data_IF_314085439699
#
_entry.id   IF_314085439699
#
_cell.length_a   1.000
_cell.length_b   1.000
_cell.length_c   1.000
_cell.angle_alpha   90.00
_cell.angle_beta   90.00
_cell.angle_gamma   90.00
#
_symmetry.space_group_name_H-M   'P 1'
#
loop_
_entity.id
_entity.type
_entity.pdbx_description
1 polymer ?
#
# COMPACT_ATOMS: atom_id res chain seq x y z
N UNK A 1 -16.38 10.39 -32.20
CA UNK A 1 -15.34 9.65 -31.70
C UNK A 1 -15.85 8.14 -31.02
N UNK A 2 -15.10 7.60 -30.62
CA UNK A 2 -15.60 6.44 -29.93
C UNK A 2 -14.22 6.13 -28.40
N UNK A 3 -15.15 5.78 -27.75
CA UNK A 3 -14.56 5.36 -26.03
C UNK A 3 -14.57 4.11 -26.07
N UNK A 4 -12.96 3.37 -25.38
CA UNK A 4 -12.72 2.28 -25.22
C UNK A 4 -12.37 1.98 -23.84
N UNK A 5 -12.89 1.32 -22.51
CA UNK A 5 -12.05 0.77 -21.71
C UNK A 5 -10.78 -0.04 -21.73
N UNK A 6 -9.74 -0.26 -21.17
CA UNK A 6 -8.75 -0.42 -21.47
C UNK A 6 -7.84 -1.08 -20.03
N UNK A 7 -8.34 -2.46 -19.60
CA UNK A 7 -7.92 -2.85 -18.28
C UNK A 7 -7.12 -3.68 -18.66
N UNK A 8 -5.62 -3.70 -17.61
CA UNK A 8 -4.61 -4.82 -17.41
C UNK A 8 -3.66 -3.90 -17.75
N UNK A 9 -3.58 -2.32 -18.43
CA UNK A 9 -1.98 -1.46 -18.19
C UNK A 9 -1.77 -0.76 -17.79
N UNK A 10 -0.51 -1.05 -16.76
CA UNK A 10 0.16 -0.98 -15.93
C UNK A 10 1.56 0.21 -15.72
N UNK A 11 1.61 0.71 -16.78
CA UNK A 11 2.55 1.72 -17.16
C UNK A 11 1.79 2.89 -18.16
N UNK A 12 2.52 3.90 -18.19
CA UNK A 12 2.71 4.92 -19.73
C UNK A 12 3.23 4.32 -20.80
N UNK A 13 3.79 3.31 -21.17
CA UNK A 13 4.58 2.31 -22.26
C UNK A 13 3.20 1.10 -22.51
N UNK A 14 2.47 0.99 -21.48
CA UNK A 14 1.50 0.28 -21.91
C UNK A 14 0.33 0.89 -22.91
N UNK A 15 0.38 2.47 -22.65
CA UNK A 15 -0.77 2.96 -22.80
C UNK A 15 -0.32 3.49 -24.72
N UNK A 16 0.72 3.54 -24.64
CA UNK A 16 1.66 3.96 -25.69
C UNK A 16 1.22 2.80 -26.85
N UNK A 17 1.79 1.64 -26.59
CA UNK A 17 0.81 0.39 -27.34
C UNK A 17 -0.32 0.22 -27.72
N UNK A 18 -1.08 0.16 -26.65
CA UNK A 18 -2.18 0.18 -27.19
C UNK A 18 -2.46 1.29 -28.22
N UNK A 19 -2.09 2.51 -27.77
CA UNK A 19 -2.37 3.81 -29.06
C UNK A 19 -2.04 3.27 -30.56
N UNK A 20 -0.49 2.84 -30.42
CA UNK A 20 -0.51 2.15 -31.86
C UNK A 20 -0.61 1.41 -32.54
N UNK A 21 -1.51 0.32 -31.87
CA UNK A 21 -2.32 -0.41 -32.78
C UNK A 21 -3.71 -0.04 -32.79
N UNK A 22 -4.26 0.83 -32.15
CA UNK A 22 -5.44 1.42 -32.79
C UNK A 22 -5.05 2.40 -33.76
N UNK A 23 -4.47 2.82 -34.24
CA UNK A 23 -3.95 3.63 -35.36
C UNK A 23 -3.60 3.56 -36.37
N UNK A 24 -3.41 2.00 -36.40
CA UNK A 24 -3.03 0.65 -37.34
C UNK A 24 -4.26 0.60 -38.32
N UNK A 25 -5.36 0.66 -37.18
CA UNK A 25 -6.59 0.17 -38.05
C UNK A 25 -7.14 1.00 -39.09
N UNK A 26 -7.97 0.17 -40.20
CA UNK A 26 -8.50 0.88 -41.12
C UNK A 26 -9.33 1.65 -40.34
N UNK A 27 -9.06 3.11 -40.92
CA UNK A 27 -10.46 4.02 -40.38
C UNK A 27 -10.92 4.36 -39.32
N UNK A 28 -9.18 4.37 -38.51
CA UNK A 28 -8.91 5.26 -37.63
C UNK A 28 -8.03 6.40 -38.29
N UNK A 29 -8.69 7.62 -37.53
CA UNK A 29 -7.25 9.13 -37.83
C UNK A 29 -6.38 9.10 -36.65
N UNK A 30 -6.60 9.25 -35.43
CA UNK A 30 -6.29 9.06 -34.07
C UNK A 30 -6.45 8.51 -33.37
N UNK A 31 -5.58 7.97 -32.24
CA UNK A 31 -6.25 7.37 -30.54
C UNK A 31 -5.35 8.28 -29.79
N UNK A 32 -5.67 8.34 -28.69
CA UNK A 32 -5.45 9.16 -27.34
C UNK A 32 -5.64 7.74 -26.21
N UNK A 33 -4.56 7.13 -25.44
CA UNK A 33 -4.51 6.46 -24.72
C UNK A 33 -4.30 6.62 -23.28
N UNK A 34 -5.03 6.76 -22.14
CA UNK A 34 -4.59 6.75 -21.06
C UNK A 34 -4.22 5.75 -19.82
N UNK A 35 -3.21 5.72 -19.65
CA UNK A 35 -2.94 4.59 -18.55
C UNK A 35 -3.77 4.87 -17.13
N UNK A 36 -3.57 5.70 -16.54
CA UNK A 36 -4.17 6.75 -15.17
C UNK A 36 -5.35 6.50 -15.71
N UNK A 37 -6.30 7.06 -16.51
CA UNK A 37 -7.97 6.57 -16.65
C UNK A 37 -8.64 5.15 -17.15
N UNK A 38 -7.52 4.27 -17.36
CA UNK A 38 -7.74 2.96 -18.15
C UNK A 38 -9.05 2.99 -19.46
N UNK A 39 -8.76 4.41 -20.18
CA UNK A 39 -9.34 4.57 -21.25
C UNK A 39 -8.39 4.85 -22.34
N UNK A 40 -9.02 4.44 -23.82
CA UNK A 40 -8.66 4.58 -25.12
C UNK A 40 -9.97 5.44 -25.89
N UNK A 41 -9.28 6.80 -26.52
CA UNK A 41 -10.38 7.55 -27.22
C UNK A 41 -10.17 7.42 -28.38
N UNK A 42 -10.72 7.07 -29.21
CA UNK A 42 -10.35 7.03 -30.75
C UNK A 42 -11.09 8.04 -31.43
N UNK A 43 -10.83 8.59 -32.79
CA UNK A 43 -11.48 9.28 -33.53
C UNK A 43 -11.25 8.50 -34.94
N UNK A 44 -12.68 8.11 -35.42
CA UNK A 44 -12.49 6.89 -36.48
C UNK A 44 -14.01 7.40 -37.52
N UNK A 45 -13.70 6.80 -38.58
CA UNK A 45 -14.74 7.29 -39.63
C UNK A 45 -15.62 5.70 -39.79
N UNK A 46 -16.70 6.33 -40.20
CA UNK A 46 -17.92 5.07 -40.16
C UNK A 46 -17.65 3.65 -40.73
N UNK A 47 -16.38 3.42 -41.49
CA UNK A 47 -15.93 2.17 -41.70
C UNK A 47 -15.04 1.27 -40.53
N UNK A 48 -14.41 2.27 -39.15
CA UNK A 48 -13.65 1.86 -38.61
C UNK A 48 -14.34 0.71 -37.97
N UNK A 49 -14.32 -0.86 -37.41
CA UNK A 49 -14.48 -1.71 -37.31
C UNK A 49 -14.35 -1.78 -35.66
N UNK A 50 -15.36 -2.06 -35.15
CA UNK A 50 -15.02 -2.11 -33.46
C UNK A 50 -14.24 -3.27 -33.23
N UNK A 51 -15.02 -4.62 -33.98
CA UNK A 51 -14.37 -5.37 -33.31
C UNK A 51 -12.80 -5.65 -33.72
N UNK A 52 -12.51 -5.05 -34.47
CA UNK A 52 -10.92 -4.81 -34.93
C UNK A 52 -10.11 -4.21 -33.55
N UNK A 53 -10.77 -3.05 -33.62
CA UNK A 53 -10.02 -2.37 -32.25
C UNK A 53 -9.88 -3.30 -30.92
N UNK A 54 -11.08 -4.15 -30.63
CA UNK A 54 -11.37 -4.88 -29.19
C UNK A 54 -10.23 -6.07 -29.17
N UNK A 55 -10.15 -6.64 -31.17
CA UNK A 55 -9.33 -8.02 -30.96
C UNK A 55 -7.77 -7.55 -31.34
N UNK A 56 -7.26 -5.87 -31.83
CA UNK A 56 -6.05 -5.17 -31.27
C UNK A 56 -5.16 -5.11 -29.92
N UNK A 57 -6.74 -4.80 -29.21
CA UNK A 57 -6.64 -4.76 -27.99
C UNK A 57 -6.07 -5.74 -27.13
N UNK A 58 -6.79 -7.28 -26.85
CA UNK A 58 -6.65 -8.46 -26.53
C UNK A 58 -5.39 -9.45 -27.33
N UNK A 59 -5.13 -8.79 -28.65
CA UNK A 59 -3.64 -9.26 -29.13
C UNK A 59 -2.34 -8.69 -27.96
N UNK A 60 -2.18 -7.36 -27.49
CA UNK A 60 -1.08 -6.75 -26.69
C UNK A 60 -1.52 -7.41 -24.94
N UNK A 61 -2.77 -8.66 -24.92
CA UNK A 61 -3.26 -9.45 -23.26
C UNK A 61 -3.78 -7.94 -23.16
N UNK A 62 -4.32 -7.02 -23.19
CA UNK A 62 -5.33 -5.96 -22.04
C UNK A 62 -7.02 -6.70 -22.66
N UNK A 63 -7.72 -6.16 -22.05
CA UNK A 63 -8.88 -6.30 -22.22
C UNK A 63 -9.90 -4.87 -22.57
N UNK A 64 -10.26 -5.05 -23.83
CA UNK A 64 -10.75 -3.36 -24.33
C UNK A 64 -12.49 -3.66 -23.79
N UNK A 65 -13.11 -2.59 -23.40
CA UNK A 65 -14.43 -2.99 -23.78
C UNK A 65 -15.53 -1.29 -24.41
N UNK A 66 -16.42 -1.46 -25.43
CA UNK A 66 -17.13 0.05 -25.90
C UNK A 66 -18.30 0.31 -24.68
N UNK A 67 -18.59 1.34 -24.36
CA UNK A 67 -19.68 1.67 -23.32
C UNK A 67 -21.16 1.51 -24.28
N UNK A 68 -21.66 0.57 -24.10
CA UNK A 68 -23.05 0.51 -24.77
C UNK A 68 -23.71 1.80 -24.06
N UNK A 69 -24.18 2.57 -24.98
CA UNK A 69 -25.63 3.23 -24.15
C UNK A 69 -26.53 2.59 -23.33
N UNK A 70 -26.68 3.56 -22.52
CA UNK A 70 -27.58 3.47 -21.18
C UNK A 70 -28.46 2.65 -20.78
N UNK A 71 -27.59 1.36 -20.65
CA UNK A 71 -28.40 0.24 -19.82
C UNK A 71 -27.44 0.01 -18.64
N UNK A 72 -27.85 0.66 -17.30
CA UNK A 72 -27.69 0.50 -16.09
C UNK A 72 -27.52 -1.28 -15.59
N UNK A 73 -26.07 -1.94 -15.91
CA UNK A 73 -26.03 -3.44 -16.03
C UNK A 73 -24.49 -2.83 -15.24
N UNK A 74 -24.85 -2.44 -14.01
CA UNK A 74 -23.67 -2.19 -12.57
C UNK A 74 -22.46 -3.57 -12.68
N UNK A 75 -21.24 -3.01 -13.36
CA UNK A 75 -20.53 -3.67 -13.26
C UNK A 75 -20.05 -2.26 -11.39
N UNK A 76 -20.40 -3.35 -10.08
CA UNK A 76 -21.28 -2.86 -9.10
C UNK A 76 -19.76 -2.17 -8.69
N UNK A 77 -19.32 -1.01 -8.72
CA UNK A 77 -19.05 0.22 -7.76
C UNK A 77 -19.63 0.01 -6.35
N UNK A 78 -19.81 -0.65 -5.53
CA UNK A 78 -21.13 -0.35 -4.50
C UNK A 78 -20.06 0.75 -3.97
N UNK A 79 -20.66 1.61 -4.07
CA UNK A 79 -20.86 2.55 -2.83
C UNK A 79 -21.38 2.25 -1.71
N UNK A 80 -20.12 2.16 -0.40
CA UNK A 80 -20.15 1.86 0.56
C UNK A 80 -21.73 2.53 1.50
N UNK A 81 -23.12 2.05 0.83
CA UNK A 81 -24.11 2.77 1.74
C UNK A 81 -24.94 1.66 2.62
N UNK A 82 -25.14 2.00 3.57
CA UNK A 82 -26.31 1.20 4.73
C UNK A 82 -27.52 1.00 3.50
N UNK A 83 -28.07 0.20 4.63
CA UNK A 83 -29.74 -0.34 4.42
C UNK A 83 -30.70 1.17 3.84
N UNK A 84 -29.90 2.50 4.37
CA UNK A 84 -31.01 3.41 3.84
C UNK A 84 -30.39 4.79 3.66
N UNK A 85 -29.07 4.00 2.86
CA UNK A 85 -28.52 5.17 1.32
C UNK A 85 -27.72 6.00 2.15
N UNK A 86 -26.97 6.08 3.24
CA UNK A 86 -26.22 6.66 4.12
C UNK A 86 -25.01 6.32 3.81
N UNK A 87 -23.67 7.11 3.77
CA UNK A 87 -22.48 6.40 3.94
C UNK A 87 -22.16 5.66 5.27
N UNK A 88 -21.85 3.98 4.73
CA UNK A 88 -21.15 3.19 6.28
C UNK A 88 -20.37 3.63 6.89
N UNK A 89 -20.23 3.36 8.36
CA UNK A 89 -19.19 3.83 8.88
C UNK A 89 -18.60 2.26 9.35
N UNK A 90 -16.97 2.55 8.66
CA UNK A 90 -16.09 1.72 8.92
C UNK A 90 -14.65 1.82 10.20
N UNK A 91 -14.60 1.00 10.94
CA UNK A 91 -13.82 1.01 11.84
C UNK A 91 -12.77 0.05 11.63
N UNK A 92 -11.23 0.94 11.87
CA UNK A 92 -10.01 -0.42 11.54
C UNK A 92 -9.42 -0.16 12.61
N UNK A 93 -9.39 -1.51 13.40
CA UNK A 93 -8.21 -1.04 14.50
C UNK A 93 -6.50 -1.72 14.02
N UNK A 94 -6.13 -0.86 14.07
CA UNK A 94 -4.33 -0.92 13.60
C UNK A 94 -4.32 -0.10 12.61
N UNK A 95 -2.95 0.58 12.22
CA UNK A 95 -2.43 1.17 11.01
C UNK A 95 -1.51 0.45 10.10
N UNK A 96 -1.34 -0.90 10.18
CA UNK A 96 0.05 -1.94 9.38
C UNK A 96 -0.86 -1.59 7.60
N UNK A 97 -0.11 -2.15 7.33
CA UNK A 97 -0.29 -2.23 5.52
C UNK A 97 -1.29 -3.13 5.39
N UNK A 98 -1.85 -3.95 6.02
CA UNK A 98 -3.53 -4.51 5.75
C UNK A 98 -4.86 -3.49 6.28
N UNK A 99 -4.34 -2.52 7.27
CA UNK A 99 -5.31 -1.68 7.61
C UNK A 99 -5.10 -0.71 6.67
N UNK A 100 -4.14 0.02 6.65
CA UNK A 100 -4.14 1.20 5.54
C UNK A 100 -4.51 0.96 4.29
N UNK A 101 -4.29 -0.59 3.69
CA UNK A 101 -4.85 -0.62 2.02
C UNK A 101 -6.81 -0.77 2.58
N UNK A 102 -7.05 -1.32 3.62
CA UNK A 102 -8.53 -1.19 3.77
C UNK A 102 -9.01 -0.26 3.94
N UNK A 103 -8.72 0.70 4.78
CA UNK A 103 -9.30 2.18 5.09
C UNK A 103 -9.33 2.68 3.74
N UNK A 104 -8.34 2.84 2.75
CA UNK A 104 -8.49 3.21 1.88
C UNK A 104 -9.27 3.02 1.00
N UNK A 105 -9.04 1.43 0.90
CA UNK A 105 -10.56 1.32 0.11
C UNK A 105 -11.91 0.85 0.02
N UNK A 106 -11.81 1.16 1.21
CA UNK A 106 -13.41 1.62 2.20
C UNK A 106 -13.68 3.37 1.90
N UNK A 107 -12.68 4.11 2.11
CA UNK A 107 -12.77 5.63 1.74
C UNK A 107 -13.15 5.51 0.58
N UNK A 108 -12.28 5.30 -0.18
CA UNK A 108 -12.90 5.05 -1.96
C UNK A 108 -13.84 4.67 -2.50
N UNK A 109 -14.61 3.72 -2.06
CA UNK A 109 -16.04 3.31 -2.04
C UNK A 109 -16.93 3.54 -1.39
N UNK A 110 -16.53 5.14 -0.86
CA UNK A 110 -17.36 6.00 -0.22
C UNK A 110 -17.43 5.56 0.82
N UNK A 111 -17.17 4.86 1.83
CA UNK A 111 -17.67 5.17 3.24
C UNK A 111 -17.09 5.89 4.31
N UNK A 112 -17.15 6.17 5.17
CA UNK A 112 -16.68 7.12 6.36
C UNK A 112 -15.66 6.17 7.07
N UNK A 113 -14.49 6.49 7.64
CA UNK A 113 -13.62 5.48 7.93
C UNK A 113 -13.14 6.24 9.36
N UNK A 114 -12.83 5.23 10.65
CA UNK A 114 -12.36 6.07 11.54
C UNK A 114 -11.30 4.46 12.04
N UNK A 115 -9.99 5.12 11.85
CA UNK A 115 -8.74 4.41 12.20
C UNK A 115 -8.27 4.63 13.24
N UNK A 116 -8.25 3.17 13.83
CA UNK A 116 -7.92 3.40 15.21
C UNK A 116 -6.20 3.24 15.75
N UNK A 117 -5.22 3.81 15.92
CA UNK A 117 -3.80 2.96 16.16
C UNK A 117 -3.53 3.74 17.80
N UNK A 118 -2.91 2.52 18.56
CA UNK A 118 -1.98 2.81 19.98
C UNK A 118 -0.77 3.10 19.89
N UNK A 119 -0.18 2.86 18.45
CA UNK A 119 1.73 3.10 18.87
C UNK A 119 1.92 4.22 17.56
N UNK A 120 2.57 4.07 16.75
CA UNK A 120 3.48 4.70 15.72
C UNK A 120 2.59 4.28 14.77
N UNK A 121 1.99 5.42 13.73
CA UNK A 121 1.40 4.82 12.72
C UNK A 121 2.54 3.85 11.71
N UNK A 122 1.86 3.04 11.10
CA UNK A 122 2.38 2.13 9.72
C UNK A 122 2.91 0.84 10.90
N UNK A 123 2.23 0.67 11.80
CA UNK A 123 2.72 -0.78 12.30
C UNK A 123 3.92 -1.14 12.32
N UNK A 124 3.86 -2.75 12.09
CA UNK A 124 5.48 -3.59 12.12
C UNK A 124 6.23 -2.96 10.64
N UNK A 125 5.95 -3.11 9.45
CA UNK A 125 6.41 -3.51 8.41
C UNK A 125 7.46 -2.24 7.95
N UNK A 126 7.21 -1.33 8.14
CA UNK A 126 7.34 0.48 8.23
C UNK A 126 8.35 0.25 9.28
N UNK A 127 7.78 0.16 10.26
CA UNK A 127 8.85 0.86 11.68
C UNK A 127 9.90 0.02 12.83
N UNK A 128 9.36 -1.74 12.19
CA UNK A 128 10.34 -2.48 13.29
C UNK A 128 10.43 -3.79 12.74
N UNK A 129 10.09 -4.12 11.33
CA UNK A 129 9.93 -4.79 10.23
C UNK A 129 10.98 -5.05 8.92
N UNK A 130 10.18 -5.16 7.96
CA UNK A 130 10.27 -5.59 6.88
C UNK A 130 11.46 -4.23 5.90
N UNK A 131 11.29 -2.93 6.42
CA UNK A 131 11.84 -1.65 6.09
C UNK A 131 13.33 -1.64 6.84
N UNK A 132 13.71 -1.99 7.97
CA UNK A 132 14.69 -1.43 9.06
C UNK A 132 15.37 -2.81 8.44
N UNK A 133 14.94 -4.21 8.13
CA UNK A 133 15.69 -4.93 7.90
C UNK A 133 16.58 -5.08 7.05
N UNK A 134 15.49 -4.86 5.52
CA UNK A 134 16.23 -4.84 4.93
C UNK A 134 17.32 -3.62 4.12
N UNK A 135 17.24 -2.84 4.74
CA UNK A 135 18.36 -1.67 5.04
C UNK A 135 19.74 -2.12 5.44
N UNK A 136 19.75 -2.66 6.59
CA UNK A 136 20.68 -3.55 7.31
C UNK A 136 20.67 -4.52 6.96
N UNK A 137 20.38 -5.86 6.29
CA UNK A 137 20.88 -6.78 5.52
C UNK A 137 21.65 -6.05 4.60
N UNK A 138 21.23 -5.41 3.78
CA UNK A 138 21.71 -4.26 2.40
C UNK A 138 23.53 -3.83 3.44
N UNK A 139 23.07 -2.97 4.51
CA UNK A 139 24.36 -2.63 4.72
C UNK A 139 25.80 -3.56 5.39
N UNK A 140 25.04 -4.43 5.65
CA UNK A 140 25.49 -5.65 5.95
C UNK A 140 26.39 -6.12 4.87
N UNK A 141 25.45 -6.48 3.38
CA UNK A 141 26.13 -7.36 2.30
C UNK A 141 26.86 -6.30 1.50
N UNK A 142 27.40 -5.11 1.46
CA UNK A 142 28.10 -4.01 1.42
C UNK A 142 29.43 -4.70 2.42
N UNK A 143 28.98 -4.89 3.74
CA UNK A 143 30.85 -4.44 4.21
C UNK A 143 31.09 -6.14 4.01
N UNK A 144 30.23 -7.15 3.73
CA UNK A 144 30.63 -8.64 3.45
C UNK A 144 31.91 -8.64 2.18
N UNK A 145 30.89 -7.48 0.78
CA UNK A 145 31.30 -7.46 0.05
C UNK A 145 33.34 -7.22 -0.10
N UNK A 146 33.13 -5.75 0.95
CA UNK A 146 34.38 -5.38 0.81
C UNK A 146 35.34 -6.24 1.94
N UNK A 147 35.02 -6.86 2.76
CA UNK A 147 35.72 -7.91 3.06
C UNK A 147 36.39 -8.78 2.52
N UNK A 148 35.26 -9.48 1.39
CA UNK A 148 35.93 -10.55 0.02
C UNK A 148 34.89 -11.01 -0.76
N UNK A 149 35.21 -11.25 -1.83
CA UNK A 149 34.75 -11.28 -3.18
C UNK A 149 35.76 -12.50 -3.73
N UNK A 150 34.89 -13.64 -4.66
CA UNK A 150 35.67 -14.05 -6.15
C UNK A 150 36.27 -13.44 -7.13
N UNK A 151 36.95 -12.18 -6.75
CA UNK A 151 37.33 -11.51 -7.80
C UNK A 151 38.47 -10.67 -6.74
N UNK A 152 38.97 -11.82 -5.73
CA UNK A 152 40.48 -11.31 -4.67
C UNK A 152 41.54 -11.23 -5.31
N UNK A 153 41.98 -12.20 -6.54
CA UNK A 153 43.00 -12.48 -6.52
C UNK A 153 43.18 -11.15 -7.89
N UNK A 154 42.11 -10.12 -8.13
CA UNK A 154 42.15 -9.18 -9.05
C UNK A 154 41.66 -7.38 -8.72
N UNK A 155 41.18 -7.44 -7.67
CA UNK A 155 40.62 -6.54 -6.64
C UNK A 155 41.21 -6.55 -4.80
N UNK A 156 41.91 -6.19 -4.52
CA UNK A 156 42.16 -6.14 -3.00
C UNK A 156 40.78 -5.77 -2.29
N UNK A 157 40.76 -6.86 -1.66
CA UNK A 157 39.38 -6.37 -0.54
C UNK A 157 40.37 -6.14 1.01
N UNK A 158 39.13 -5.28 1.55
CA UNK A 158 39.67 -4.57 3.05
C UNK A 158 38.49 -4.89 4.54
N UNK A 159 38.62 -5.12 5.01
CA UNK A 159 37.93 -4.96 6.25
C UNK A 159 37.70 -3.83 6.53
N UNK A 160 36.14 -3.53 6.56
CA UNK A 160 35.71 -1.97 6.80
C UNK A 160 35.68 -1.53 8.13
N UNK A 161 35.96 -0.75 8.32
CA UNK A 161 35.44 -0.05 10.08
C UNK A 161 33.40 0.29 9.95
N UNK A 162 33.29 -0.40 10.27
CA UNK A 162 32.10 -0.02 10.52
C UNK A 162 31.21 0.61 12.00
N UNK A 163 30.29 2.08 11.48
CA UNK A 163 29.75 3.05 12.55
C UNK A 163 28.66 2.31 12.34
N UNK A 164 28.64 1.89 13.72
CA UNK A 164 27.25 1.50 13.73
C UNK A 164 25.90 2.84 13.50
N UNK A 165 26.14 3.59 14.60
CA UNK A 165 25.71 4.74 15.17
C UNK A 165 24.93 5.08 13.97
N UNK A 166 25.72 5.67 12.74
CA UNK A 166 25.73 6.08 11.19
C UNK A 166 24.94 5.64 10.99
N UNK A 167 24.99 3.99 10.64
CA UNK A 167 23.84 2.99 9.97
C UNK A 167 22.93 3.04 10.47
N UNK A 168 22.54 3.23 12.02
CA UNK A 168 21.30 3.11 12.38
C UNK A 168 20.54 4.43 12.25
N UNK A 169 21.57 5.89 12.19
CA UNK A 169 21.12 6.93 11.66
C UNK A 169 20.26 6.88 10.66
N UNK A 170 20.75 6.59 9.63
CA UNK A 170 20.67 6.04 8.16
C UNK A 170 19.20 5.61 8.49
N UNK A 171 19.29 4.63 8.45
CA UNK A 171 18.50 3.41 9.04
C UNK A 171 16.94 4.03 9.10
N UNK A 172 16.85 4.75 10.41
CA UNK A 172 16.05 5.43 11.10
C UNK A 172 15.60 6.50 10.22
N UNK A 173 16.23 7.37 9.43
CA UNK A 173 16.08 8.22 8.45
C UNK A 173 14.79 8.26 7.27
N UNK A 174 15.93 6.72 6.74
CA UNK A 174 14.54 6.15 6.02
C UNK A 174 13.33 5.59 6.46
N UNK A 175 13.24 4.75 7.53
CA UNK A 175 12.16 4.51 8.21
C UNK A 175 10.96 5.84 8.15
N UNK A 176 11.56 6.82 8.80
CA UNK A 176 10.50 8.07 9.08
C UNK A 176 10.06 8.47 7.50
N UNK A 177 11.16 8.59 6.59
CA UNK A 177 10.90 9.09 5.16
C UNK A 177 9.22 8.27 4.82
N UNK A 178 9.71 7.20 4.79
CA UNK A 178 8.58 6.40 4.19
C UNK A 178 7.36 6.31 5.43
N UNK A 179 7.39 6.43 6.46
CA UNK A 179 6.26 6.19 7.61
C UNK A 179 5.31 7.58 7.22
N UNK A 180 5.99 8.94 6.92
CA UNK A 180 5.29 9.89 6.05
C UNK A 180 4.69 9.83 5.41
N UNK A 181 5.77 9.28 3.89
CA UNK A 181 4.81 9.36 2.71
C UNK A 181 4.17 8.56 2.71
N UNK A 182 4.02 7.35 3.07
CA UNK A 182 3.05 6.06 2.86
C UNK A 182 2.10 5.69 3.77
N UNK A 183 2.40 6.18 5.00
CA UNK A 183 0.94 6.02 5.53
C UNK A 183 0.34 7.44 6.31
N UNK A 184 1.11 8.51 7.12
CA UNK A 184 1.11 9.72 8.13
C UNK A 184 -0.05 10.55 7.26
N UNK A 185 0.66 11.29 6.13
CA UNK A 185 0.51 12.19 4.78
C UNK A 185 -0.48 11.52 3.93
N UNK A 186 -0.53 10.35 3.77
CA UNK A 186 -1.85 9.88 3.09
C UNK A 186 -2.90 9.58 4.02
N UNK A 187 -2.95 9.59 5.33
CA UNK A 187 -4.06 9.68 6.36
C UNK A 187 -4.63 10.92 6.20
N UNK A 188 -3.74 11.74 6.37
CA UNK A 188 -4.08 13.14 6.79
C UNK A 188 -4.93 13.70 5.57
N UNK A 189 -4.46 13.26 4.41
CA UNK A 189 -4.23 13.84 2.62
C UNK A 189 -5.97 13.37 2.42
N UNK A 190 -6.62 12.11 3.15
CA UNK A 190 -7.73 11.50 2.83
C UNK A 190 -8.84 11.70 3.78
N UNK A 191 -9.44 12.99 3.65
CA UNK A 191 -10.60 13.76 5.00
C UNK A 191 -11.63 12.19 4.78
N UNK A 192 -12.10 11.36 4.18
CA UNK A 192 -12.90 10.49 4.91
C UNK A 192 -12.37 9.47 6.08
N UNK A 193 -11.66 9.56 6.08
CA UNK A 193 -10.36 8.76 7.11
C UNK A 193 -10.36 9.46 8.72
N UNK A 194 -10.70 9.04 9.47
CA UNK A 194 -10.54 10.09 11.17
C UNK A 194 -9.18 9.01 11.48
N UNK A 195 -8.18 9.98 11.96
CA UNK A 195 -6.96 8.85 12.93
C UNK A 195 -7.43 9.24 14.32
N UNK A 196 -7.92 8.02 15.03
CA UNK A 196 -7.86 8.16 16.35
C UNK A 196 -6.77 7.23 17.26
N UNK A 197 -6.00 8.41 18.11
CA UNK A 197 -4.76 7.67 18.56
C UNK A 197 -4.89 7.33 19.83
N UNK A 198 -4.67 5.72 19.96
CA UNK A 198 -5.72 4.71 21.14
C UNK A 198 -5.37 3.43 21.10
N UNK A 199 -6.10 2.88 22.14
CA UNK A 199 -6.06 1.42 21.93
C UNK A 199 -7.61 1.83 22.36
N UNK A 200 -8.28 0.45 21.12
CA UNK A 200 -9.61 -0.17 21.05
C UNK A 200 -9.57 -0.83 21.75
N UNK A 201 -11.23 -1.43 22.52
CA UNK A 201 -11.66 -2.32 22.82
C UNK A 201 -13.07 -2.33 22.37
N UNK A 202 -13.89 -3.38 21.98
CA UNK A 202 -14.89 -3.80 21.87
C UNK A 202 -15.59 -3.74 22.75
N UNK A 203 -16.78 -2.84 22.79
CA UNK A 203 -17.86 -2.46 23.51
C UNK A 203 -19.28 -3.38 23.74
N UNK A 204 -19.24 -3.86 22.60
CA UNK A 204 -20.53 -4.90 22.12
C UNK A 204 -19.73 -4.97 20.32
N UNK A 205 -21.28 -5.78 19.54
CA UNK A 205 -20.66 -6.08 18.17
C UNK A 205 -21.29 -4.77 17.22
N UNK A 206 -21.30 -3.42 17.81
CA UNK A 206 -21.44 -2.60 16.85
C UNK A 206 -20.58 -1.14 17.27
N UNK A 207 -19.80 -1.07 18.33
CA UNK A 207 -19.02 -0.05 19.14
C UNK A 207 -17.95 -0.25 19.68
N UNK A 208 -16.83 0.58 19.27
CA UNK A 208 -16.06 0.44 20.33
C UNK A 208 -15.42 1.30 21.32
N UNK A 209 -14.72 1.20 22.38
CA UNK A 209 -13.78 2.39 23.54
C UNK A 209 -12.92 2.41 23.03
N UNK A 210 -12.39 3.39 22.55
CA UNK A 210 -11.20 3.95 22.43
C UNK A 210 -10.56 4.87 23.26
N UNK A 211 -9.38 3.84 24.30
CA UNK A 211 -8.76 4.50 25.21
C UNK A 211 -7.53 5.57 24.62
N UNK A 212 -7.82 6.63 24.76
CA UNK A 212 -6.83 8.15 24.11
C UNK A 212 -5.60 7.89 24.22
N UNK A 213 -4.49 7.87 23.59
CA UNK A 213 -3.11 8.14 24.55
C UNK A 213 -2.79 9.84 24.91
N UNK A 214 -3.75 10.46 25.12
CA UNK A 214 -4.02 11.71 25.36
C UNK A 214 -4.35 11.94 26.83
N UNK A 215 -5.47 10.59 26.89
CA UNK A 215 -6.33 10.18 28.47
C UNK A 215 -7.61 10.77 27.65
N UNK A 216 -8.54 10.60 28.93
CA UNK A 216 -10.04 9.32 28.52
C UNK A 216 -10.45 8.51 27.55
N UNK A 217 -11.86 8.52 27.35
CA UNK A 217 -12.28 7.27 26.38
C UNK A 217 -13.22 8.08 25.75
N UNK A 218 -13.45 7.73 24.38
CA UNK A 218 -14.26 7.84 22.67
C UNK A 218 -14.53 6.64 22.70
N UNK A 219 -15.79 6.48 22.61
CA UNK A 219 -16.93 5.63 22.16
C UNK A 219 -16.96 6.08 20.36
N UNK A 220 -16.95 4.78 19.64
CA UNK A 220 -16.86 4.62 18.02
C UNK A 220 -17.90 3.93 17.63
N UNK A 221 -19.06 4.17 17.20
CA UNK A 221 -20.13 3.14 16.81
C UNK A 221 -19.69 3.06 15.56
N UNK A 222 -19.92 1.95 14.79
CA UNK A 222 -19.47 1.66 13.26
C UNK A 222 -20.48 0.08 12.68
N UNK A 223 -20.84 0.27 11.57
CA UNK A 223 -21.32 -0.30 10.77
C UNK A 223 -20.66 -1.71 10.54
N UNK A 224 -19.12 -1.69 9.94
CA UNK A 224 -18.39 -2.73 10.42
C UNK A 224 -17.23 -2.79 10.98
N UNK A 225 -16.74 -3.28 11.66
CA UNK A 225 -14.92 -3.30 11.85
C UNK A 225 -14.31 -4.34 11.00
N UNK A 226 -12.58 -4.04 11.02
CA UNK A 226 -11.70 -4.56 10.50
C UNK A 226 -11.00 -4.23 11.62
N UNK A 227 -10.77 -5.76 11.79
CA UNK A 227 -9.51 -6.09 13.23
C UNK A 227 -8.23 -6.44 12.55
N UNK A 228 -7.32 -5.71 12.40
CA UNK A 228 -6.01 -5.49 11.63
C UNK A 228 -4.83 -5.12 12.96
N UNK A 229 -4.80 -5.98 13.72
CA UNK A 229 -3.97 -5.41 15.09
C UNK A 229 -2.63 -6.25 15.05
N UNK A 230 -2.11 -6.78 14.03
CA UNK A 230 -0.54 -7.35 13.04
C UNK A 230 -0.21 -8.56 14.37
N UNK A 231 0.51 -8.79 15.04
CA UNK A 231 1.35 -9.46 15.76
C UNK A 231 2.12 -8.93 16.53
N UNK A 232 2.68 -9.18 17.52
CA UNK A 232 3.73 -8.93 18.49
C UNK A 232 4.76 -10.49 18.42
N UNK A 233 6.32 -10.29 18.98
CA UNK A 233 6.85 -11.24 19.21
C UNK A 233 6.68 -12.06 20.24
N UNK A 234 6.87 -13.57 19.87
CA UNK A 234 6.51 -14.74 20.85
C UNK A 234 7.87 -14.53 21.44
N UNK A 235 7.49 -14.86 23.07
CA UNK A 235 8.72 -15.07 23.57
C UNK A 235 8.50 -16.50 24.22
N UNK A 236 9.12 -17.22 24.09
CA UNK A 236 8.94 -18.87 24.83
C UNK A 236 9.70 -18.64 26.45
N UNK A 237 8.45 -20.39 27.09
CA UNK A 237 8.32 -19.86 28.62
C UNK A 237 9.80 -20.65 29.12
N UNK A 238 10.96 -19.82 28.46
CA UNK A 238 12.45 -20.79 29.47
C UNK A 238 12.61 -20.17 30.39
N UNK A 239 13.14 -20.45 31.79
CA UNK A 239 13.15 -20.18 33.08
C UNK A 239 14.65 -19.21 32.83
N UNK A 240 14.60 -18.24 33.79
CA UNK A 240 15.08 -17.39 33.47
C UNK A 240 15.38 -15.86 32.34
N UNK A 241 14.70 -16.49 31.43
CA UNK A 241 14.44 -15.79 30.14
C UNK A 241 13.97 -14.41 30.12
N UNK A 242 12.44 -13.99 30.91
CA UNK A 242 11.75 -13.16 31.59
C UNK A 242 12.69 -11.89 31.91
N UNK A 243 13.74 -12.31 32.53
CA UNK A 243 14.51 -11.35 33.62
C UNK A 243 15.84 -10.95 32.79
N UNK A 244 16.26 -11.95 31.54
CA UNK A 244 17.37 -11.20 30.97
C UNK A 244 16.85 -10.21 30.28
N UNK A 245 17.91 -9.41 29.56
CA UNK A 245 17.82 -8.55 28.41
C UNK A 245 18.39 -8.94 27.24
N UNK A 246 16.97 -10.02 26.92
CA UNK A 246 16.87 -10.54 25.48
C UNK A 246 16.34 -9.35 24.72
N UNK A 247 16.82 -9.57 23.47
CA UNK A 247 16.56 -8.77 21.96
C UNK A 247 15.59 -9.37 21.59
N UNK A 248 13.95 -8.84 21.32
CA UNK A 248 13.41 -9.38 20.10
C UNK A 248 14.01 -8.72 18.52
N UNK A 249 13.56 -9.11 17.56
CA UNK A 249 13.42 -8.28 16.36
C UNK A 249 13.60 -6.90 16.11
N UNK A 250 12.98 -6.44 17.39
CA UNK A 250 12.78 -4.89 17.51
C UNK A 250 13.85 -4.36 18.07
N UNK A 251 14.57 -4.56 19.26
CA UNK A 251 15.73 -4.17 19.77
C UNK A 251 16.74 -4.17 19.00
N UNK A 252 16.66 -5.37 18.63
CA UNK A 252 18.55 -5.80 17.47
C UNK A 252 17.92 -4.90 16.25
N UNK A 253 17.06 -4.28 15.84
CA UNK A 253 17.15 -3.39 14.63
C UNK A 253 17.74 -2.28 15.11
N UNK A 254 17.68 -1.38 16.82
CA UNK A 254 17.70 -0.62 16.40
C UNK A 254 18.35 -0.47 17.71
N UNK A 255 19.68 -1.49 17.44
CA UNK A 255 20.90 -1.29 18.59
C UNK A 255 21.69 0.16 18.05
N UNK A 256 22.60 0.53 18.50
CA UNK A 256 23.43 1.43 18.12
C UNK A 256 25.07 1.05 18.64
N UNK A 257 25.04 -0.51 18.73
CA UNK A 257 26.12 -1.15 18.74
C UNK A 257 26.20 -2.49 18.45
N UNK A 258 27.10 -2.96 17.42
CA UNK A 258 27.47 -4.30 17.06
C UNK A 258 27.59 -5.48 18.30
N UNK A 259 27.13 -6.26 18.35
CA UNK A 259 27.12 -7.29 19.80
C UNK A 259 28.42 -7.71 19.26
#
# INVERSE_FOLDING_TARGET
MIEITVDGMTCTSCATHVKDVLEKISGVKTASVSYLESRAQVIADAGASRDQMLAAIAALGYRGAFEKGASKRGSGGMTATDRNGSHLHIAVIGSGGGAMAAALKAAELGAQVTLIERGTIGGTCVNVGCVPSKIFIRAAHIAHLRQCSPFDGGITASVPVIDRPALLAQQQARVEELRHAKYEGILDGTPAITVLHGEALFKDGQSLIVRMNDGGERAVAFDRCLIATGASAAVPSITGLKDAPYWTSTEALVSDTIP
#
